data_IF_766398948660
#
_entry.id   IF_766398948660
#
_cell.length_a   1.000
_cell.length_b   1.000
_cell.length_c   1.000
_cell.angle_alpha   90.00
_cell.angle_beta   90.00
_cell.angle_gamma   90.00
#
_symmetry.space_group_name_H-M   'P 1'
#
loop_
_entity.id
_entity.type
_entity.pdbx_description
1 polymer ?
#
# COMPACT_ATOMS: atom_id res chain seq x y z
N UNK A 1 3.68 63.25 -35.96
CA UNK A 1 3.44 64.30 -35.03
C UNK A 1 3.32 63.68 -33.86
N UNK A 2 3.25 63.93 -33.03
CA UNK A 2 3.24 63.16 -31.51
C UNK A 2 1.74 63.53 -30.90
N UNK A 3 1.23 62.59 -30.00
CA UNK A 3 0.49 62.72 -29.16
C UNK A 3 0.74 61.45 -27.80
N UNK A 4 1.11 61.67 -26.43
CA UNK A 4 1.22 61.03 -25.50
C UNK A 4 -0.62 60.86 -24.59
N UNK A 5 -0.51 59.51 -24.16
CA UNK A 5 -0.33 59.09 -22.96
C UNK A 5 -1.64 59.83 -22.19
N UNK A 6 -2.64 58.92 -21.69
CA UNK A 6 -3.15 59.49 -19.87
C UNK A 6 -3.33 58.29 -19.33
N UNK A 7 -2.88 58.50 -18.33
CA UNK A 7 -2.45 56.72 -17.19
C UNK A 7 -3.35 57.25 -16.19
N UNK A 8 -4.22 55.76 -16.06
CA UNK A 8 -5.11 55.55 -14.86
C UNK A 8 -4.84 54.83 -14.41
N UNK A 9 -4.37 54.55 -12.85
CA UNK A 9 -3.81 53.42 -12.23
C UNK A 9 -5.36 53.28 -11.83
N UNK A 10 -5.92 52.29 -12.04
CA UNK A 10 -7.03 51.69 -10.17
C UNK A 10 -6.88 50.12 -10.31
N UNK A 11 -6.15 49.23 -9.41
CA UNK A 11 -5.42 48.22 -8.71
C UNK A 11 -7.08 47.13 -9.15
N UNK A 12 -6.51 46.01 -9.74
CA UNK A 12 -6.76 44.46 -8.61
C UNK A 12 -6.75 43.77 -9.62
N UNK A 13 -5.62 42.54 -9.13
CA UNK A 13 -5.76 41.68 -9.38
C UNK A 13 -6.68 40.49 -9.79
N UNK A 14 -6.21 39.37 -10.96
CA UNK A 14 -6.21 38.14 -10.92
C UNK A 14 -4.81 37.47 -11.98
N UNK A 15 -4.03 37.29 -11.79
CA UNK A 15 -3.42 36.07 -13.12
C UNK A 15 -3.87 34.80 -12.83
N UNK A 16 -4.70 34.84 -14.33
CA UNK A 16 -5.11 33.84 -14.39
C UNK A 16 -4.35 33.26 -15.90
N UNK A 17 -3.70 32.28 -16.38
CA UNK A 17 -3.39 31.95 -17.53
C UNK A 17 -3.99 30.40 -17.73
N UNK A 18 -4.76 30.54 -18.23
CA UNK A 18 -6.01 29.11 -18.43
C UNK A 18 -5.59 28.11 -19.13
N UNK A 19 -5.52 26.83 -17.91
CA UNK A 19 -4.93 25.43 -18.23
C UNK A 19 -5.66 25.13 -20.23
N UNK A 20 -4.65 25.48 -20.77
CA UNK A 20 -4.37 24.40 -22.29
C UNK A 20 -3.89 23.03 -21.83
N UNK A 21 -4.72 22.14 -21.53
CA UNK A 21 -4.41 20.67 -21.33
C UNK A 21 -5.16 19.40 -22.05
N UNK A 22 -4.83 20.12 -23.15
CA UNK A 22 -5.69 19.38 -24.70
C UNK A 22 -4.70 17.89 -24.81
N UNK A 23 -4.75 17.16 -23.78
CA UNK A 23 -4.03 15.74 -23.91
C UNK A 23 -4.56 14.68 -22.99
N UNK A 24 -5.67 14.29 -23.72
CA UNK A 24 -6.30 13.13 -23.56
C UNK A 24 -5.71 12.27 -22.74
N UNK A 25 -4.48 12.32 -22.42
CA UNK A 25 -4.09 11.19 -21.56
C UNK A 25 -4.83 10.91 -20.00
N UNK A 26 -5.85 10.07 -19.55
CA UNK A 26 -6.27 9.88 -18.46
C UNK A 26 -5.11 10.20 -17.34
N UNK A 27 -4.65 11.09 -16.09
CA UNK A 27 -4.38 10.92 -15.41
C UNK A 27 -4.43 10.05 -14.50
N UNK A 28 -3.53 8.72 -14.79
CA UNK A 28 -3.88 8.15 -13.90
C UNK A 28 -2.72 8.87 -12.67
N UNK A 29 -3.99 8.84 -11.44
CA UNK A 29 -3.58 9.20 -10.23
C UNK A 29 -2.39 8.61 -9.72
N UNK A 30 -1.44 8.69 -10.17
CA UNK A 30 0.24 7.76 -9.90
C UNK A 30 0.23 8.04 -8.06
N UNK A 31 -0.84 7.22 -6.97
CA UNK A 31 -0.97 7.59 -5.77
C UNK A 31 0.86 8.00 -5.42
N UNK A 32 1.13 8.54 -4.59
CA UNK A 32 2.60 8.22 -3.88
C UNK A 32 3.13 7.52 -3.74
N UNK A 33 4.36 6.82 -3.83
CA UNK A 33 4.93 5.44 -3.39
C UNK A 33 4.27 4.47 -4.07
N UNK A 34 3.42 4.43 -5.11
CA UNK A 34 2.94 3.75 -6.27
C UNK A 34 3.86 3.59 -7.27
N UNK A 35 5.36 2.91 -7.11
CA UNK A 35 6.33 2.73 -7.80
C UNK A 35 6.59 1.64 -8.66
N UNK A 36 5.81 0.84 -8.44
CA UNK A 36 5.70 -0.55 -8.77
C UNK A 36 6.81 -1.65 -8.65
N UNK A 37 7.73 -1.12 -7.44
CA UNK A 37 8.99 -1.80 -6.85
C UNK A 37 8.68 -1.90 -5.41
N UNK A 38 7.85 -1.26 -4.35
CA UNK A 38 6.93 -2.21 -3.52
C UNK A 38 5.33 -2.61 -3.90
N UNK A 39 5.37 -3.80 -3.47
CA UNK A 39 4.23 -4.44 -3.48
C UNK A 39 3.68 -4.98 -2.11
N UNK A 40 2.33 -4.85 -2.40
CA UNK A 40 1.66 -5.25 -1.28
C UNK A 40 0.74 -6.67 -1.27
N UNK A 41 1.23 -7.87 -0.79
CA UNK A 41 0.94 -8.85 -1.09
C UNK A 41 -0.08 -9.45 0.61
N UNK A 42 -0.96 -9.77 -0.34
CA UNK A 42 -2.35 -10.40 0.88
C UNK A 42 -2.32 -11.61 0.72
N UNK A 43 -2.29 -12.59 2.02
CA UNK A 43 -2.35 -13.69 2.15
C UNK A 43 -4.30 -13.97 2.59
N UNK A 44 -4.29 -15.52 2.18
CA UNK A 44 -5.28 -15.91 2.64
C UNK A 44 -5.04 -16.28 4.28
N UNK A 45 -6.41 -15.72 5.05
CA UNK A 45 -6.50 -16.63 6.47
C UNK A 45 -5.86 -17.66 7.20
N UNK A 46 -4.55 -17.44 7.98
CA UNK A 46 -4.23 -18.72 8.19
C UNK A 46 -5.02 -19.88 8.92
N UNK A 47 -5.01 -21.05 8.89
CA UNK A 47 -6.19 -22.13 9.66
C UNK A 47 -5.29 -22.11 11.23
N UNK A 48 -6.46 -21.77 11.60
CA UNK A 48 -6.22 -22.17 13.29
C UNK A 48 -5.73 -20.58 14.18
N UNK A 49 -4.83 -20.68 15.07
CA UNK A 49 -4.29 -19.79 16.06
C UNK A 49 -3.12 -19.92 15.94
N UNK A 50 -2.58 -19.91 14.88
CA UNK A 50 -1.03 -19.63 14.46
C UNK A 50 -0.31 -18.26 15.03
N UNK A 51 0.94 -18.41 16.04
CA UNK A 51 1.65 -17.37 16.49
C UNK A 51 2.08 -16.26 15.26
N UNK A 52 2.48 -14.81 15.82
CA UNK A 52 2.89 -13.98 14.88
C UNK A 52 4.25 -14.16 14.03
N UNK A 53 5.17 -14.94 14.66
CA UNK A 53 6.41 -15.55 14.09
C UNK A 53 5.85 -16.80 13.35
N UNK A 54 5.10 -17.26 13.45
CA UNK A 54 4.60 -18.21 12.21
C UNK A 54 3.91 -17.83 11.16
N UNK A 55 3.09 -16.88 11.40
CA UNK A 55 2.68 -16.19 10.26
C UNK A 55 3.82 -15.91 9.75
N UNK A 56 4.59 -14.60 9.97
CA UNK A 56 5.86 -13.56 9.14
C UNK A 56 6.90 -15.03 8.59
N UNK A 57 7.10 -16.27 9.16
CA UNK A 57 7.58 -16.95 8.45
C UNK A 57 6.87 -17.94 7.39
N UNK A 58 5.67 -18.05 7.13
CA UNK A 58 5.08 -18.31 5.78
C UNK A 58 5.21 -17.23 4.79
N UNK A 59 5.06 -15.44 5.22
CA UNK A 59 5.42 -14.31 4.24
C UNK A 59 7.02 -14.63 3.32
N UNK A 60 7.89 -15.13 4.72
CA UNK A 60 9.34 -15.59 4.35
C UNK A 60 9.27 -16.58 3.55
N UNK A 61 8.48 -17.93 3.62
CA UNK A 61 8.49 -18.82 2.60
C UNK A 61 8.42 -18.26 1.52
N UNK A 62 6.84 -17.72 1.59
CA UNK A 62 6.79 -17.06 -0.13
C UNK A 62 7.73 -16.52 -0.72
N UNK A 63 8.07 -15.80 -0.40
CA UNK A 63 8.99 -14.78 -1.27
C UNK A 63 10.54 -15.96 -1.29
N UNK A 64 10.31 -16.96 -0.54
CA UNK A 64 11.88 -17.95 -0.62
C UNK A 64 11.63 -18.77 -1.66
N UNK A 65 10.40 -18.94 -2.76
CA UNK A 65 9.94 -19.27 -3.58
C UNK A 65 10.53 -18.57 -4.77
N UNK A 66 10.71 -17.83 -4.67
CA UNK A 66 11.05 -17.02 -5.77
C UNK A 66 12.63 -16.46 -5.82
N UNK A 67 12.54 -15.55 -4.66
CA UNK A 67 14.01 -15.23 -4.60
C UNK A 67 15.61 -15.78 -3.33
N UNK A 68 14.77 -17.05 -3.50
CA UNK A 68 16.07 -17.66 -2.37
C UNK A 68 16.73 -17.37 -1.14
N UNK A 69 17.88 -17.06 -0.96
CA UNK A 69 18.29 -16.61 0.37
C UNK A 69 18.19 -15.38 0.95
N UNK A 70 17.94 -14.01 0.25
CA UNK A 70 18.06 -12.81 0.33
C UNK A 70 16.36 -12.39 0.91
N UNK A 71 15.27 -13.28 0.55
CA UNK A 71 14.01 -12.58 0.66
C UNK A 71 13.74 -12.38 1.81
N UNK A 72 14.13 -12.23 3.22
CA UNK A 72 14.15 -11.56 4.68
C UNK A 72 14.64 -10.20 4.23
N UNK A 73 15.08 -9.90 3.33
CA UNK A 73 15.35 -8.30 3.34
C UNK A 73 14.79 -7.26 2.41
N UNK A 74 13.67 -8.55 1.92
CA UNK A 74 13.25 -7.59 0.88
C UNK A 74 11.39 -7.09 1.62
N UNK A 75 11.51 -7.84 2.67
CA UNK A 75 10.12 -7.09 3.78
C UNK A 75 10.27 -6.06 4.33
N UNK A 76 9.30 -4.97 3.93
CA UNK A 76 9.65 -3.84 4.67
C UNK A 76 8.19 -3.55 6.04
N UNK A 77 7.20 -4.38 6.00
CA UNK A 77 6.35 -4.01 6.50
C UNK A 77 5.89 -5.80 6.57
N UNK A 78 4.76 -5.62 7.37
CA UNK A 78 4.24 -6.90 8.15
C UNK A 78 2.73 -6.54 8.62
N UNK A 79 1.54 -7.30 8.51
CA UNK A 79 0.53 -7.37 9.43
C UNK A 79 0.00 -8.43 9.81
N UNK A 80 -0.41 -8.87 10.97
CA UNK A 80 -0.64 -10.38 11.47
C UNK A 80 -1.35 -10.62 12.01
N UNK A 81 -2.69 -9.79 12.62
CA UNK A 81 -4.19 -9.96 13.49
C UNK A 81 -5.14 -9.93 12.26
N UNK A 82 -5.55 -8.58 11.55
CA UNK A 82 -6.86 -7.93 11.23
C UNK A 82 -6.58 -8.85 9.44
N UNK A 83 -5.50 -7.81 8.75
CA UNK A 83 -5.10 -8.28 7.23
C UNK A 83 -3.54 -9.24 7.71
N UNK A 84 -3.96 -10.72 6.86
CA UNK A 84 -2.58 -10.99 6.60
C UNK A 84 -1.92 -10.75 5.45
N UNK A 85 -1.17 -9.97 5.26
CA UNK A 85 -0.44 -9.32 4.54
C UNK A 85 0.84 -8.65 4.70
N UNK A 86 1.78 -8.71 4.01
CA UNK A 86 2.96 -7.98 3.81
C UNK A 86 3.50 -7.63 2.87
N UNK A 87 4.34 -6.08 2.75
CA UNK A 87 4.75 -5.30 1.56
C UNK A 87 6.32 -5.47 1.33
N UNK A 88 6.44 -5.85 0.39
CA UNK A 88 8.03 -6.29 -0.37
C UNK A 88 8.80 -5.32 -1.65
N UNK A 89 9.68 -5.12 -1.24
CA UNK A 89 10.52 -5.02 -2.80
C UNK A 89 10.94 -5.77 -3.68
N UNK A 90 10.11 -5.58 -4.61
CA UNK A 90 10.21 -6.75 -5.40
C UNK A 90 9.88 -6.31 -7.28
N UNK A 91 10.74 -6.87 -8.28
CA UNK A 91 10.10 -6.06 -9.32
C UNK A 91 9.01 -6.71 -9.94
N UNK A 92 8.10 -6.14 -10.68
CA UNK A 92 6.73 -6.39 -11.16
C UNK A 92 6.67 -7.71 -11.95
N UNK A 93 7.68 -7.97 -12.27
CA UNK A 93 7.50 -9.59 -12.70
C UNK A 93 7.47 -10.46 -11.99
N UNK A 94 8.33 -10.59 -10.37
CA UNK A 94 8.10 -11.43 -9.33
C UNK A 94 6.71 -11.13 -8.64
N UNK A 95 6.69 -10.14 -8.80
CA UNK A 95 4.54 -10.34 -8.31
C UNK A 95 3.99 -10.51 -9.00
N UNK A 96 3.70 -10.99 -10.47
CA UNK A 96 2.80 -11.32 -11.19
C UNK A 96 3.15 -12.84 -10.71
N UNK A 97 4.57 -13.10 -10.54
CA UNK A 97 5.18 -14.69 -9.91
C UNK A 97 4.28 -14.97 -8.60
N UNK A 98 4.21 -13.94 -7.92
CA UNK A 98 4.17 -14.45 -6.57
C UNK A 98 2.46 -14.57 -6.54
N UNK A 99 1.80 -14.45 -6.91
CA UNK A 99 -0.01 -14.19 -7.43
C UNK A 99 -0.19 -15.57 -7.71
N UNK A 100 0.40 -16.51 -8.14
CA UNK A 100 -0.32 -17.49 -9.12
C UNK A 100 -0.14 -18.64 -7.18
N UNK A 101 0.90 -18.40 -6.61
CA UNK A 101 1.24 -18.95 -5.70
C UNK A 101 0.01 -19.40 -4.62
N UNK A 102 -0.05 -20.36 -4.17
CA UNK A 102 -1.06 -21.05 -3.27
C UNK A 102 -0.68 -20.40 -1.88
N UNK A 103 -2.04 -20.07 -1.77
CA UNK A 103 -2.10 -18.97 -0.22
C UNK A 103 -1.88 -17.70 -0.28
N UNK A 104 -1.76 -17.38 -1.67
CA UNK A 104 -1.81 -15.89 -1.97
C UNK A 104 -2.70 -15.57 -2.25
N UNK A 105 -3.87 -14.40 -1.42
CA UNK A 105 -4.91 -13.75 -2.14
C UNK A 105 -4.98 -12.74 -3.40
N UNK A 106 -4.06 -12.00 -2.88
CA UNK A 106 -4.15 -10.71 -3.77
C UNK A 106 -2.64 -9.73 -3.76
N UNK A 107 -2.22 -9.37 -4.74
CA UNK A 107 -1.08 -8.74 -4.97
C UNK A 107 -1.19 -7.53 -5.40
N UNK A 108 -1.20 -6.36 -5.31
CA UNK A 108 -0.99 -4.85 -5.45
C UNK A 108 -0.10 -4.04 -5.33
N UNK A 109 0.65 -3.00 -6.86
CA UNK A 109 1.74 -2.17 -6.05
C UNK A 109 1.07 -1.14 -5.31
N UNK A 110 2.26 -1.21 -3.94
CA UNK A 110 1.39 -0.65 -2.99
C UNK A 110 2.32 1.15 -3.27
N UNK A 111 1.36 1.87 -1.93
CA UNK A 111 1.21 3.40 -2.23
C UNK A 111 1.59 3.91 -0.84
N UNK A 112 2.17 4.83 -0.89
CA UNK A 112 2.06 5.73 0.72
C UNK A 112 0.71 6.02 1.22
N UNK A 113 0.33 5.75 2.85
CA UNK A 113 -0.77 5.78 3.93
C UNK A 113 -0.88 7.14 3.90
N UNK A 114 0.38 7.39 4.00
CA UNK A 114 0.51 8.98 4.15
C UNK A 114 1.99 9.63 3.81
N UNK A 115 2.08 10.36 2.36
CA UNK A 115 3.24 10.67 1.62
C UNK A 115 3.98 11.54 2.49
N UNK A 116 3.95 12.80 3.19
CA UNK A 116 4.33 13.21 3.69
C UNK A 116 5.61 12.56 4.30
N UNK A 117 5.43 11.40 5.26
CA UNK A 117 6.04 10.99 6.17
C UNK A 117 6.61 9.41 5.04
N UNK A 118 5.75 9.10 4.12
CA UNK A 118 6.47 8.06 3.49
C UNK A 118 6.14 6.75 4.02
N UNK A 119 5.07 6.84 4.75
CA UNK A 119 5.08 5.73 5.26
C UNK A 119 3.62 4.71 4.91
N UNK A 120 4.24 3.68 4.31
CA UNK A 120 3.52 2.09 3.97
C UNK A 120 2.11 1.85 4.41
N UNK A 121 2.62 2.04 5.82
CA UNK A 121 2.14 1.52 7.20
C UNK A 121 2.70 0.21 7.40
N UNK A 122 2.03 -0.31 8.48
CA UNK A 122 1.86 -1.63 8.39
C UNK A 122 2.87 -2.11 9.81
N UNK A 123 3.11 -2.92 10.28
CA UNK A 123 4.55 -3.04 11.43
C UNK A 123 5.59 -3.56 10.86
N UNK A 124 6.08 -2.21 11.08
CA UNK A 124 8.07 -1.96 10.36
C UNK A 124 8.89 -3.47 10.48
N UNK A 125 9.46 -4.01 9.46
CA UNK A 125 10.19 -5.09 9.38
C UNK A 125 11.76 -4.75 8.35
N UNK A 126 12.93 -4.62 9.83
CA UNK A 126 13.78 -4.43 9.83
C UNK A 126 14.67 -5.19 9.99
N UNK A 127 15.68 -5.20 9.00
CA UNK A 127 16.79 -6.16 9.27
C UNK A 127 16.18 -7.91 9.34
N UNK A 128 15.16 -8.08 8.41
CA UNK A 128 14.75 -9.42 8.70
C UNK A 128 14.16 -9.51 9.53
N UNK A 129 13.47 -8.91 10.76
CA UNK A 129 12.44 -8.85 11.92
C UNK A 129 11.83 -8.08 11.99
N UNK A 130 10.40 -8.26 12.48
CA UNK A 130 9.34 -7.36 12.74
C UNK A 130 9.67 -6.87 14.00
N UNK A 131 9.26 -5.12 13.95
CA UNK A 131 9.46 -4.96 15.50
C UNK A 131 8.38 -5.56 16.78
N UNK A 132 8.73 -4.82 17.76
CA UNK A 132 7.77 -5.62 18.90
C UNK A 132 6.27 -4.51 18.55
N UNK A 133 5.63 -5.58 18.44
CA UNK A 133 4.04 -5.26 18.08
C UNK A 133 3.27 -4.19 18.90
N UNK A 134 2.58 -3.05 18.11
CA UNK A 134 1.81 -2.11 18.65
C UNK A 134 0.82 -2.06 17.95
N UNK A 135 -0.18 -1.85 18.77
CA UNK A 135 -1.80 -1.95 18.34
C UNK A 135 -2.41 -0.54 17.05
N UNK A 136 -1.29 0.41 17.01
CA UNK A 136 -1.48 1.57 16.38
C UNK A 136 -0.82 0.83 14.66
N UNK A 137 -0.03 0.05 14.47
CA UNK A 137 0.13 -0.45 13.25
C UNK A 137 -1.39 -1.64 12.42
N UNK A 138 -2.31 -2.04 13.27
CA UNK A 138 -3.40 -2.47 12.77
C UNK A 138 -4.67 -0.98 12.30
N UNK A 139 -4.56 0.05 12.41
CA UNK A 139 -5.28 0.97 11.92
C UNK A 139 -5.05 1.66 10.65
N UNK A 140 -3.15 1.58 10.42
CA UNK A 140 -2.46 1.75 9.08
C UNK A 140 -3.06 1.39 7.54
N UNK A 141 -3.12 0.23 7.80
CA UNK A 141 -3.67 -0.59 6.24
C UNK A 141 -4.79 -0.33 5.80
N UNK A 142 -5.96 0.51 6.71
CA UNK A 142 -7.27 0.70 6.49
C UNK A 142 -8.16 0.23 5.76
N UNK A 143 -9.08 0.41 5.40
CA UNK A 143 -10.89 -0.32 4.86
C UNK A 143 -10.18 -0.45 3.38
N UNK A 144 -9.11 0.44 2.78
CA UNK A 144 -8.89 0.03 1.39
C UNK A 144 -8.79 -1.26 0.82
N UNK A 145 -7.86 -1.99 1.79
CA UNK A 145 -7.27 -3.42 1.29
C UNK A 145 -8.96 -4.26 1.68
N UNK A 146 -9.69 -3.99 1.85
CA UNK A 146 -10.36 -5.04 2.39
C UNK A 146 -11.93 -4.56 1.20
N UNK A 147 -11.93 -6.02 0.28
CA UNK A 147 -13.62 -6.17 -0.41
C UNK A 147 -14.16 -5.86 0.56
N UNK A 148 -15.68 -4.88 0.63
CA UNK A 148 -16.47 -5.18 1.52
C UNK A 148 -17.28 -6.45 1.50
N UNK A 149 -17.21 -7.40 0.82
CA UNK A 149 -17.29 -8.87 0.79
C UNK A 149 -16.71 -10.00 2.02
N UNK A 150 -15.50 -9.05 2.59
CA UNK A 150 -14.74 -9.86 3.45
C UNK A 150 -15.36 -9.46 4.57
N UNK A 151 -16.12 -7.95 4.94
CA UNK A 151 -16.81 -7.95 6.26
C UNK A 151 -17.45 -8.38 6.69
N UNK A 152 -18.48 -9.51 5.36
CA UNK A 152 -19.53 -10.30 5.71
C UNK A 152 -19.26 -11.46 6.54
N UNK A 153 -18.38 -11.68 5.96
CA UNK A 153 -17.85 -13.13 6.82
C UNK A 153 -17.41 -13.24 8.14
N UNK A 154 -17.46 -12.08 9.13
CA UNK A 154 -16.85 -12.23 10.22
C UNK A 154 -18.03 -11.95 11.18
N UNK A 155 -19.09 -11.60 10.66
CA UNK A 155 -20.23 -11.21 10.90
C UNK A 155 -21.07 -12.13 11.80
N UNK A 156 -20.89 -13.35 11.02
CA UNK A 156 -21.03 -15.26 11.00
C UNK A 156 -20.51 -15.44 12.68
N UNK A 157 -19.35 -15.39 12.46
CA UNK A 157 -18.12 -16.21 13.52
C UNK A 157 -18.51 -15.05 15.10
N UNK A 158 -19.57 -13.99 14.88
CA UNK A 158 -19.37 -13.22 16.47
C UNK A 158 -20.69 -13.21 17.00
N UNK A 159 -21.70 -13.93 16.83
CA UNK A 159 -23.12 -14.33 16.46
C UNK A 159 -23.69 -15.20 17.50
N UNK A 160 -22.51 -16.48 17.69
CA UNK A 160 -22.37 -17.98 17.84
C UNK A 160 -21.32 -17.75 19.61
N UNK A 161 -21.75 -17.34 20.71
CA UNK A 161 -21.10 -17.74 21.89
C UNK A 161 -21.63 -19.19 21.99
N UNK A 162 -20.84 -20.10 22.15
CA UNK A 162 -21.30 -21.20 23.32
C UNK A 162 -20.97 -21.03 24.54
#
# INVERSE_FOLDING_TARGET
MSTEADITTSSSLNDDPQSNLNSSTPRLILLDGCDYEHWLILMEKPQGKPTRDEIIATYIHTLSKLLGRKQRMKIYAVSTRYQFAFGALISDEVSYKIRELPGVRRVFPDAYLDADSKDYGGEPFINGKAVPYDPKYDKKWGPWIYDERDIEGEKEDTQNPE
#
